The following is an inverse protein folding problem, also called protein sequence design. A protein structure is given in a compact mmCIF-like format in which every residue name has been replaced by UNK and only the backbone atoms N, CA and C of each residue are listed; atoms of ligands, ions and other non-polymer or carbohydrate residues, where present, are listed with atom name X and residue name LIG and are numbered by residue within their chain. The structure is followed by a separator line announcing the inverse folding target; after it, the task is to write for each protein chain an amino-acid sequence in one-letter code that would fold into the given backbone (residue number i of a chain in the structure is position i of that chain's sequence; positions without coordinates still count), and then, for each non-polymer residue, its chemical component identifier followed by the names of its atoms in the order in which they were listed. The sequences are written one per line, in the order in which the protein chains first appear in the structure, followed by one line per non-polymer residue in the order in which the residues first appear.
data_IF_807804966574
#
_entry.id   IF_807804966574
#
_cell.length_a   1.000
_cell.length_b   1.000
_cell.length_c   1.000
_cell.angle_alpha   90.00
_cell.angle_beta   90.00
_cell.angle_gamma   90.00
#
_symmetry.space_group_name_H-M   'P 1'
#
loop_
_entity.id
_entity.type
_entity.pdbx_description
1 polymer ?
#
# COMPACT_ATOMS: atom_id res chain seq x y z
N UNK A 1 -26.04 -10.95 -13.95
CA UNK A 1 -27.32 -11.98 -14.90
C UNK A 1 -27.15 -12.66 -15.45
N UNK A 2 -27.11 -13.97 -15.94
CA UNK A 2 -26.69 -14.78 -17.35
C UNK A 2 -28.03 -15.66 -17.79
N UNK A 3 -27.74 -15.04 -19.20
CA UNK A 3 -28.59 -15.62 -20.07
C UNK A 3 -27.92 -16.15 -20.76
N UNK A 4 -28.67 -17.23 -21.41
CA UNK A 4 -28.36 -18.26 -23.02
C UNK A 4 -27.49 -16.60 -24.43
N UNK A 5 -26.57 -16.76 -24.63
CA UNK A 5 -25.71 -15.69 -25.40
C UNK A 5 -26.39 -15.09 -26.66
N UNK A 6 -27.08 -16.20 -27.00
CA UNK A 6 -27.62 -15.76 -28.40
C UNK A 6 -29.18 -15.09 -28.15
N UNK A 7 -29.28 -15.11 -26.66
CA UNK A 7 -30.49 -14.56 -26.31
C UNK A 7 -30.97 -13.21 -25.71
N UNK A 8 -29.14 -12.58 -25.11
CA UNK A 8 -28.89 -12.13 -24.07
C UNK A 8 -28.96 -10.84 -24.15
N UNK A 9 -29.40 -9.98 -25.67
CA UNK A 9 -29.64 -8.77 -26.06
C UNK A 9 -30.44 -7.96 -24.81
N UNK A 10 -30.77 -6.70 -24.15
CA UNK A 10 -31.20 -6.70 -22.92
C UNK A 10 -31.23 -7.11 -21.60
N UNK A 11 -31.04 -8.31 -21.88
CA UNK A 11 -31.08 -9.02 -20.74
C UNK A 11 -29.76 -9.49 -19.86
N UNK A 12 -28.65 -9.91 -20.45
CA UNK A 12 -27.45 -10.42 -19.53
C UNK A 12 -26.97 -8.87 -19.03
N UNK A 13 -26.25 -9.19 -17.72
CA UNK A 13 -25.25 -8.27 -17.34
C UNK A 13 -24.02 -9.35 -16.78
N UNK A 14 -22.97 -8.90 -17.40
CA UNK A 14 -21.68 -10.20 -17.24
C UNK A 14 -20.90 -9.38 -16.64
N UNK A 15 -20.85 -10.44 -15.35
CA UNK A 15 -20.09 -9.46 -13.99
C UNK A 15 -18.94 -9.50 -14.45
N UNK A 16 -17.72 -10.19 -15.11
CA UNK A 16 -16.26 -9.86 -15.57
C UNK A 16 -16.20 -8.74 -16.78
N UNK A 17 -17.22 -8.45 -17.19
CA UNK A 17 -17.62 -7.11 -18.01
C UNK A 17 -17.65 -4.95 -17.13
N UNK A 18 -18.44 -6.10 -15.87
CA UNK A 18 -18.79 -4.93 -14.88
C UNK A 18 -17.65 -4.36 -14.20
N UNK A 19 -16.46 -6.09 -13.57
CA UNK A 19 -15.38 -5.71 -12.99
C UNK A 19 -14.41 -4.64 -13.53
N UNK A 20 -14.55 -5.19 -15.63
CA UNK A 20 -13.28 -3.96 -16.26
C UNK A 20 -13.95 -2.72 -16.19
N UNK A 21 -15.00 -2.73 -16.32
CA UNK A 21 -15.83 -1.18 -16.06
C UNK A 21 -15.11 -0.53 -14.88
N UNK A 22 -15.53 -1.02 -13.73
CA UNK A 22 -14.83 -0.65 -12.48
C UNK A 22 -13.49 -0.08 -12.50
N UNK A 23 -12.97 -0.29 -13.10
CA UNK A 23 -11.11 -0.82 -13.04
C UNK A 23 -10.82 0.00 -13.94
N UNK A 24 -11.54 0.33 -15.23
CA UNK A 24 -11.53 1.84 -16.10
C UNK A 24 -11.47 2.94 -15.73
N UNK A 25 -12.32 2.94 -14.69
CA UNK A 25 -12.84 4.54 -14.08
C UNK A 25 -12.13 4.84 -12.94
N UNK A 26 -11.40 4.05 -12.31
CA UNK A 26 -10.13 4.55 -11.59
C UNK A 26 -8.79 5.05 -12.68
N UNK A 27 -8.04 6.24 -11.70
CA UNK A 27 -7.12 7.02 -12.62
C UNK A 27 -5.95 5.97 -12.69
N UNK A 28 -5.71 6.08 -14.24
CA UNK A 28 -4.61 5.01 -15.18
C UNK A 28 -3.57 5.77 -14.52
N UNK A 29 -2.97 7.08 -14.12
CA UNK A 29 -2.38 7.65 -13.71
C UNK A 29 -1.78 7.77 -11.96
N UNK A 30 -2.29 6.55 -10.95
CA UNK A 30 -2.62 6.46 -9.85
C UNK A 30 -2.74 5.18 -9.48
N UNK A 31 -1.80 4.64 -10.28
CA UNK A 31 -1.57 2.87 -10.20
C UNK A 31 0.53 2.82 -9.73
N UNK A 32 0.58 1.88 -8.95
CA UNK A 32 2.33 1.38 -8.51
C UNK A 32 3.38 1.80 -9.28
N UNK A 33 2.78 1.49 -10.70
CA UNK A 33 3.57 1.48 -11.91
C UNK A 33 3.90 2.81 -12.11
N UNK A 34 2.82 3.84 -11.96
CA UNK A 34 2.79 4.79 -12.80
C UNK A 34 3.43 6.13 -11.43
N UNK A 35 3.33 5.77 -9.98
CA UNK A 35 3.45 7.13 -8.79
C UNK A 35 4.96 6.88 -8.58
N UNK A 36 5.14 7.35 -7.95
CA UNK A 36 6.38 7.02 -7.43
C UNK A 36 6.62 8.10 -5.52
N UNK A 37 7.33 8.22 -5.15
CA UNK A 37 7.58 9.32 -3.92
C UNK A 37 6.50 8.74 -3.07
N UNK A 38 6.09 10.25 -3.13
CA UNK A 38 4.90 10.46 -2.03
C UNK A 38 3.36 10.18 -2.28
N UNK A 39 3.46 9.94 -3.62
CA UNK A 39 1.87 9.89 -4.72
C UNK A 39 1.70 8.24 -3.96
N UNK A 40 0.27 8.38 -3.86
CA UNK A 40 -0.57 7.28 -3.78
C UNK A 40 -0.83 6.87 -4.70
N UNK A 41 -1.93 5.56 -4.92
CA UNK A 41 -2.23 4.82 -5.78
C UNK A 41 -3.14 3.38 -5.17
N UNK A 42 -4.06 2.85 -6.43
CA UNK A 42 -4.67 2.06 -6.21
C UNK A 42 -4.09 0.88 -7.38
N UNK A 43 -3.83 -0.26 -6.05
CA UNK A 43 -3.30 -1.40 -6.31
C UNK A 43 -4.08 -2.53 -6.72
N UNK A 44 -4.54 -2.76 -7.65
CA UNK A 44 -5.53 -4.51 -8.16
C UNK A 44 -4.10 -5.52 -8.30
N UNK A 45 -4.58 -6.22 -6.84
CA UNK A 45 -3.97 -6.78 -6.41
C UNK A 45 -4.74 -8.29 -7.12
N UNK A 46 -5.97 -8.37 -7.37
CA UNK A 46 -6.77 -9.59 -7.77
C UNK A 46 -8.46 -9.29 -8.36
N UNK A 47 -8.30 -9.92 -9.38
CA UNK A 47 -9.46 -10.27 -10.39
C UNK A 47 -10.03 -11.71 -10.58
N UNK A 48 -10.85 -12.12 -9.84
CA UNK A 48 -11.70 -13.33 -10.10
C UNK A 48 -13.11 -12.67 -10.88
N UNK A 49 -13.42 -13.60 -12.27
CA UNK A 49 -14.77 -13.51 -12.58
C UNK A 49 -15.02 -14.33 -13.33
N UNK A 50 -16.50 -14.72 -13.14
CA UNK A 50 -17.08 -14.99 -14.34
C UNK A 50 -18.29 -14.41 -14.66
N UNK A 51 -19.54 -14.71 -15.60
CA UNK A 51 -20.40 -13.96 -15.80
C UNK A 51 -21.55 -13.37 -14.89
N UNK A 52 -21.24 -14.58 -14.04
CA UNK A 52 -22.67 -14.49 -12.81
C UNK A 52 -21.94 -13.16 -11.35
N UNK A 53 -20.88 -13.82 -11.51
CA UNK A 53 -19.82 -13.22 -10.51
C UNK A 53 -18.70 -12.66 -11.16
N UNK A 54 -18.13 -11.07 -10.30
CA UNK A 54 -16.50 -10.91 -10.15
C UNK A 54 -16.16 -10.54 -8.72
N UNK A 55 -15.07 -10.52 -8.51
CA UNK A 55 -14.23 -9.21 -6.84
C UNK A 55 -13.10 -9.15 -7.79
N UNK A 56 -13.07 -8.18 -7.54
CA UNK A 56 -11.52 -7.15 -7.28
C UNK A 56 -11.49 -6.73 -5.69
N UNK A 57 -9.61 -6.87 -6.22
CA UNK A 57 -9.16 -6.88 -4.53
C UNK A 57 -8.01 -5.37 -4.92
N UNK A 58 -8.22 -4.42 -4.16
CA UNK A 58 -7.56 -3.37 -4.23
C UNK A 58 -6.85 -2.90 -3.20
N UNK A 59 -5.79 -2.66 -3.07
CA UNK A 59 -5.08 -1.77 -1.90
C UNK A 59 -5.07 -0.51 -2.46
N UNK A 60 -5.14 0.44 -1.56
CA UNK A 60 -5.18 1.73 -1.42
C UNK A 60 -4.13 2.21 -0.58
N UNK A 61 -3.63 3.46 -1.13
CA UNK A 61 -2.26 3.97 -0.30
C UNK A 61 -2.32 4.93 -0.61
N UNK A 62 -1.86 6.29 0.44
CA UNK A 62 -1.32 7.65 -0.09
C UNK A 62 -1.18 7.93 1.44
N UNK A 63 0.20 8.95 1.49
CA UNK A 63 0.95 9.42 2.28
C UNK A 63 -0.18 10.06 3.20
N UNK A 64 -0.72 11.36 2.48
CA UNK A 64 -1.92 11.95 2.92
C UNK A 64 -2.83 11.36 3.51
N UNK A 65 -3.31 11.85 4.41
CA UNK A 65 -4.56 11.11 5.16
C UNK A 65 -6.01 12.06 3.99
N UNK A 66 -5.67 13.05 4.00
CA UNK A 66 -6.94 13.86 3.28
C UNK A 66 -7.20 13.21 1.54
N UNK A 67 -6.07 13.01 0.74
CA UNK A 67 -5.88 12.17 -0.44
C UNK A 67 -6.22 10.60 -0.05
N UNK A 68 -6.09 10.22 0.80
CA UNK A 68 -6.14 8.57 0.79
C UNK A 68 -8.26 8.70 1.70
N UNK A 69 -8.41 9.85 2.18
CA UNK A 69 -10.02 9.59 2.17
C UNK A 69 -10.15 10.00 1.07
N UNK A 70 -10.05 10.68 -0.02
CA UNK A 70 -10.31 11.23 -1.23
C UNK A 70 -10.52 10.13 -2.25
N UNK A 71 -9.44 9.03 -2.08
CA UNK A 71 -9.55 8.20 -3.10
C UNK A 71 -10.23 6.84 -2.65
N UNK A 72 -11.18 6.89 -1.17
CA UNK A 72 -11.88 6.12 -0.61
C UNK A 72 -13.47 6.39 -1.38
N UNK A 73 -13.67 7.78 -1.14
CA UNK A 73 -14.59 8.54 -1.85
C UNK A 73 -14.48 8.22 -2.97
N UNK A 74 -13.94 8.56 -4.02
CA UNK A 74 -14.03 8.14 -5.38
C UNK A 74 -14.44 6.28 -5.80
N UNK A 75 -14.03 5.28 -4.88
CA UNK A 75 -14.13 4.44 -5.16
C UNK A 75 -16.23 3.97 -4.90
N UNK A 76 -16.80 4.77 -3.64
CA UNK A 76 -17.65 5.05 -3.34
C UNK A 76 -18.54 5.56 -4.31
N UNK A 77 -18.01 7.16 -5.18
CA UNK A 77 -18.95 7.20 -6.27
C UNK A 77 -18.71 6.67 -7.35
N UNK A 78 -17.41 5.90 -7.58
CA UNK A 78 -17.81 5.03 -8.58
C UNK A 78 -19.02 4.09 -8.94
N UNK A 79 -18.54 3.10 -7.21
CA UNK A 79 -19.68 2.24 -7.24
C UNK A 79 -21.11 2.50 -6.85
N UNK A 80 -21.51 3.72 -6.91
CA UNK A 80 -22.95 4.43 -6.81
C UNK A 80 -22.89 4.95 -8.34
N UNK A 81 -22.13 5.33 -9.01
CA UNK A 81 -22.77 5.78 -10.37
C UNK A 81 -23.00 3.88 -11.67
N UNK A 82 -22.16 3.09 -10.60
CA UNK A 82 -22.22 1.54 -11.58
C UNK A 82 -23.66 1.58 -11.31
N UNK A 83 -24.06 1.67 -9.88
CA UNK A 83 -25.15 1.16 -9.22
C UNK A 83 -26.74 1.70 -9.96
N UNK A 84 -26.45 2.83 -10.47
CA UNK A 84 -27.65 3.68 -11.08
C UNK A 84 -27.25 2.88 -13.03
N UNK A 85 -26.39 2.35 -13.10
CA UNK A 85 -26.93 2.21 -14.70
C UNK A 85 -27.54 0.75 -14.46
N UNK A 86 -26.44 -0.44 -13.26
CA UNK A 86 -26.72 -1.61 -13.37
C UNK A 86 -27.46 -1.73 -11.03
N UNK A 87 -28.43 -1.79 -11.31
CA UNK A 87 -28.86 -1.45 -9.31
C UNK A 87 -28.91 -2.42 -9.01
N UNK A 88 -28.06 -2.31 -8.03
CA UNK A 88 -27.81 -3.34 -7.12
C UNK A 88 -26.48 -4.28 -7.09
N UNK A 89 -26.25 -4.37 -8.37
CA UNK A 89 -25.09 -5.41 -9.11
C UNK A 89 -23.97 -5.25 -8.60
N UNK A 90 -23.27 -4.06 -7.74
CA UNK A 90 -22.20 -3.76 -7.14
C UNK A 90 -22.14 -3.08 -6.04
N UNK A 91 -21.29 -4.04 -5.14
CA UNK A 91 -20.92 -3.91 -3.73
C UNK A 91 -19.52 -3.41 -3.39
N UNK A 92 -19.34 -2.72 -2.24
CA UNK A 92 -18.27 -2.20 -2.04
C UNK A 92 -18.21 -2.38 -0.47
N UNK A 93 -16.77 -3.20 -0.19
CA UNK A 93 -16.64 -3.11 1.07
C UNK A 93 -14.90 -2.54 1.23
N UNK A 94 -14.44 -1.79 2.45
CA UNK A 94 -13.41 -0.87 2.76
C UNK A 94 -12.98 -0.88 4.24
N UNK A 95 -11.85 -1.48 4.47
CA UNK A 95 -11.20 -2.01 5.60
C UNK A 95 -9.74 -0.92 5.41
N UNK A 96 -9.62 -0.21 7.20
CA UNK A 96 -8.48 0.48 6.64
C UNK A 96 -7.97 -0.72 7.85
N UNK A 97 -6.50 -0.48 7.24
CA UNK A 97 -5.36 -1.09 8.04
C UNK A 97 -4.61 -0.33 9.03
N UNK A 98 -3.88 0.59 8.76
CA UNK A 98 -3.00 1.56 9.60
C UNK A 98 -3.32 3.09 8.23
N UNK A 99 -2.76 3.99 9.47
CA UNK A 99 -2.29 5.04 8.58
C UNK A 99 -1.15 5.59 8.16
N UNK A 100 -0.34 6.71 8.10
CA UNK A 100 1.07 6.56 7.69
C UNK A 100 1.50 6.93 9.36
N UNK A 101 2.82 6.00 9.36
CA UNK A 101 3.18 6.19 11.16
C UNK A 101 4.22 7.58 10.93
N UNK A 102 4.52 8.59 10.15
CA UNK A 102 4.68 9.68 10.77
C UNK A 102 3.95 10.74 11.91
N UNK A 103 2.74 10.33 12.00
CA UNK A 103 2.14 10.89 12.79
C UNK A 103 2.68 10.63 14.10
N UNK A 104 2.91 9.22 14.45
CA UNK A 104 3.40 8.90 15.56
C UNK A 104 4.69 9.00 15.66
N UNK A 105 5.38 8.77 14.44
CA UNK A 105 6.62 8.82 14.80
C UNK A 105 7.59 10.12 14.93
N UNK A 106 6.96 11.07 14.25
CA UNK A 106 7.17 12.41 14.18
C UNK A 106 7.34 13.59 15.81
N UNK A 107 6.61 13.50 16.78
CA UNK A 107 6.83 13.31 18.01
C UNK A 107 8.09 12.92 18.56
N UNK A 108 8.36 12.14 18.27
CA UNK A 108 9.33 10.78 19.37
C UNK A 108 10.89 10.68 18.16
N UNK A 109 10.85 12.12 17.35
CA UNK A 109 12.25 11.89 16.21
C UNK A 109 13.48 11.46 17.07
N UNK A 110 13.73 11.69 17.85
CA UNK A 110 14.89 10.96 18.48
C UNK A 110 15.11 9.67 18.41
N UNK A 111 14.12 8.70 17.96
CA UNK A 111 14.13 7.21 17.96
C UNK A 111 14.85 7.10 16.33
N UNK A 112 14.73 7.97 15.60
CA UNK A 112 15.59 8.56 14.16
C UNK A 112 16.27 8.91 13.94
N UNK A 113 16.40 10.31 14.57
CA UNK A 113 18.25 10.43 15.18
C UNK A 113 19.35 9.71 15.30
N UNK A 114 18.79 8.42 16.29
CA UNK A 114 19.46 7.71 17.42
C UNK A 114 19.91 6.64 16.05
N UNK A 115 18.99 6.25 15.24
CA UNK A 115 19.50 5.11 13.90
C UNK A 115 19.91 6.08 12.50
N UNK A 116 19.99 7.10 12.58
CA UNK A 116 20.85 8.19 11.70
C UNK A 116 22.07 7.77 12.21
N UNK A 117 22.90 8.33 13.53
CA UNK A 117 23.81 8.01 14.16
C UNK A 117 24.51 6.90 14.23
N UNK A 118 23.93 5.86 14.32
CA UNK A 118 23.96 4.21 14.15
C UNK A 118 24.56 3.96 12.79
N UNK A 119 23.89 4.85 11.94
CA UNK A 119 24.40 4.24 11.20
C UNK A 119 25.24 5.06 10.05
N UNK A 120 25.55 6.31 10.75
CA UNK A 120 27.09 7.05 10.53
C UNK A 120 28.28 6.11 11.12
N UNK A 121 28.04 6.16 12.07
CA UNK A 121 29.27 5.11 13.08
C UNK A 121 29.48 3.40 12.35
N UNK A 122 28.47 3.12 11.70
CA UNK A 122 29.12 2.02 10.89
C UNK A 122 29.21 2.24 8.90
N UNK A 123 29.74 3.85 9.26
CA UNK A 123 29.72 4.22 7.72
C UNK A 123 28.82 4.26 6.40
N UNK A 124 27.62 4.09 6.98
CA UNK A 124 26.32 3.63 6.14
C UNK A 124 25.78 5.19 5.90
N UNK A 125 25.03 6.05 4.62
CA UNK A 125 24.98 7.88 5.04
C UNK A 125 23.24 7.40 4.99
N UNK A 126 22.57 7.70 6.08
CA UNK A 126 21.23 7.93 6.19
C UNK A 126 20.66 8.66 5.26
N UNK A 127 19.52 7.63 4.96
CA UNK A 127 18.17 8.63 4.12
C UNK A 127 17.12 8.22 4.36
N UNK A 128 16.50 9.23 4.96
CA UNK A 128 15.02 9.50 5.42
C UNK A 128 13.79 9.40 4.09
N UNK A 129 13.50 8.36 3.92
CA UNK A 129 12.97 8.25 2.81
C UNK A 129 11.15 7.35 3.00
N UNK A 130 10.28 8.38 2.53
CA UNK A 130 8.73 7.52 2.43
C UNK A 130 8.54 5.59 2.28
N UNK A 131 8.13 5.06 2.55
CA UNK A 131 7.73 3.78 2.73
C UNK A 131 6.26 3.61 1.79
N UNK A 132 6.04 3.26 1.15
CA UNK A 132 4.35 3.66 -0.06
C UNK A 132 4.42 2.17 0.03
N UNK A 133 4.81 0.67 0.63
CA UNK A 133 4.24 -0.50 1.15
C UNK A 133 3.61 0.16 2.97
N UNK A 134 2.77 -1.33 2.81
CA UNK A 134 2.74 -1.45 4.39
C UNK A 134 4.04 -2.25 5.17
N UNK A 135 4.00 -1.79 6.55
CA UNK A 135 5.00 -2.60 7.31
C UNK A 135 3.90 -2.61 8.73
N UNK A 136 5.03 -3.56 9.28
CA UNK A 136 4.41 -3.65 10.60
C UNK A 136 4.93 -2.67 11.28
N UNK A 137 5.74 -2.14 11.05
CA UNK A 137 6.15 -0.88 12.01
C UNK A 137 5.31 0.45 12.11
N UNK A 138 4.52 0.53 10.82
CA UNK A 138 3.24 1.37 10.82
C UNK A 138 2.07 0.94 12.00
N UNK A 139 1.90 -0.43 12.05
CA UNK A 139 0.98 -0.98 12.90
C UNK A 139 1.14 -1.10 14.02
N UNK A 140 2.76 -1.27 14.61
CA UNK A 140 2.90 -1.09 16.02
C UNK A 140 2.97 0.69 16.14
N UNK A 141 3.33 1.56 15.75
CA UNK A 141 3.34 3.11 16.25
C UNK A 141 2.00 3.17 16.21
N UNK A 142 0.84 2.81 15.72
CA UNK A 142 -0.45 3.09 16.28
C UNK A 142 -1.07 1.95 17.55
N UNK A 143 -0.27 0.86 17.64
CA UNK A 143 -0.43 0.36 18.84
C UNK A 143 0.18 0.78 19.94
N UNK A 144 0.83 2.38 19.88
CA UNK A 144 1.18 2.74 21.10
C UNK A 144 3.32 2.54 20.83
N UNK A 145 3.78 1.76 19.77
CA UNK A 145 4.88 1.38 19.90
C UNK A 145 5.74 1.87 18.66
N UNK A 146 6.27 3.72 18.75
CA UNK A 146 6.60 3.63 17.66
C UNK A 146 7.71 3.33 17.14
N UNK A 147 8.02 2.98 15.78
CA UNK A 147 8.46 1.74 15.28
C UNK A 147 9.29 2.51 14.09
N UNK A 148 9.47 3.00 13.34
CA UNK A 148 10.57 3.54 12.05
C UNK A 148 10.88 2.30 11.57
N UNK A 149 11.15 2.24 10.50
CA UNK A 149 11.71 1.00 9.96
C UNK A 149 13.26 0.95 9.24
N UNK A 150 14.17 0.20 9.43
CA UNK A 150 15.34 0.76 9.20
C UNK A 150 15.50 -0.20 7.85
N UNK A 151 16.70 0.21 6.95
CA UNK A 151 16.94 -0.87 5.92
C UNK A 151 17.51 -1.81 6.31
N UNK A 152 17.24 -2.80 4.80
CA UNK A 152 17.81 -4.25 4.73
C UNK A 152 18.86 -4.19 3.88
N UNK A 153 18.99 -3.36 2.77
CA UNK A 153 19.60 -2.72 1.62
C UNK A 153 18.87 -4.36 0.39
N UNK A 154 17.98 -4.83 0.20
CA UNK A 154 16.97 -5.83 -0.16
C UNK A 154 16.67 -4.53 -1.02
N UNK A 155 16.55 -5.43 -3.14
CA UNK A 155 16.15 -4.85 -3.87
C UNK A 155 15.23 -6.57 -4.23
N UNK A 156 14.30 -5.75 -5.38
CA UNK A 156 13.55 -6.38 -6.18
C UNK A 156 12.35 -7.13 -5.50
N UNK A 157 11.96 -6.43 -4.05
CA UNK A 157 11.16 -7.09 -3.17
C UNK A 157 9.75 -7.41 -3.49
N UNK A 158 9.25 -8.44 -3.14
CA UNK A 158 7.96 -9.30 -3.27
C UNK A 158 8.33 -9.87 -5.43
N UNK A 159 9.67 -9.58 -6.04
CA UNK A 159 9.69 -10.34 -7.04
C UNK A 159 10.45 -11.70 -6.99
N UNK A 160 10.22 -12.10 -8.42
CA UNK A 160 10.90 -13.51 -8.41
C UNK A 160 12.39 -13.55 -8.41
N UNK A 161 13.10 -12.46 -8.38
CA UNK A 161 14.36 -12.47 -8.45
C UNK A 161 14.56 -11.35 -7.25
N UNK A 162 13.69 -11.43 -6.42
CA UNK A 162 14.20 -10.60 -5.08
C UNK A 162 15.51 -11.17 -4.31
N UNK A 163 16.66 -9.93 -4.08
CA UNK A 163 18.11 -10.29 -3.32
C UNK A 163 18.26 -9.23 -2.58
N UNK A 164 19.33 -9.77 -1.70
CA UNK A 164 20.67 -8.70 -1.08
C UNK A 164 21.59 -9.40 -1.06
N UNK A 165 22.38 -8.13 -1.41
CA UNK A 165 23.57 -8.13 -1.18
C UNK A 165 24.71 -8.45 0.33
N UNK A 166 25.25 -9.31 0.45
CA UNK A 166 26.00 -9.99 1.46
C UNK A 166 26.73 -8.20 2.41
N UNK A 167 27.65 -7.60 1.83
CA UNK A 167 27.58 -6.40 2.19
C UNK A 167 26.61 -5.45 3.04
N UNK A 168 25.44 -5.31 2.55
CA UNK A 168 24.40 -4.70 3.11
C UNK A 168 23.57 -5.54 4.13
N UNK A 169 23.43 -6.74 3.81
CA UNK A 169 23.21 -7.40 4.86
C UNK A 169 23.64 -7.34 6.10
N UNK A 170 25.41 -7.03 5.84
CA UNK A 170 26.16 -6.65 6.95
C UNK A 170 25.93 -5.31 7.58
N UNK A 171 25.72 -4.48 7.09
CA UNK A 171 25.59 -3.07 7.66
C UNK A 171 24.39 -2.91 8.50
N UNK A 172 23.11 -3.49 7.86
CA UNK A 172 22.07 -3.64 8.21
C UNK A 172 22.35 -4.31 9.82
N UNK A 173 22.84 -5.24 10.19
CA UNK A 173 23.22 -5.95 11.07
C UNK A 173 23.82 -4.78 12.03
N UNK A 174 25.40 -4.62 11.49
CA UNK A 174 26.01 -3.74 12.25
C UNK A 174 25.02 -2.59 12.74
N UNK A 175 24.51 -1.72 11.89
CA UNK A 175 23.47 -1.13 12.84
C UNK A 175 22.70 -1.13 13.60
N UNK A 176 21.98 -2.01 13.95
CA UNK A 176 21.53 -3.22 15.03
C UNK A 176 21.89 -3.17 16.08
N UNK A 177 23.17 -3.59 15.87
CA UNK A 177 23.96 -3.71 17.30
C UNK A 177 24.61 -2.54 17.54
N UNK A 178 24.97 -1.59 16.78
CA UNK A 178 25.35 0.28 17.25
C UNK A 178 24.31 0.80 17.73
N UNK A 179 22.48 0.44 17.31
CA UNK A 179 21.59 1.53 17.77
C UNK A 179 21.83 0.54 19.47
N UNK A 180 21.79 -0.47 19.74
CA UNK A 180 21.67 -1.22 21.00
C UNK A 180 22.96 -0.64 21.49
N UNK A 181 23.84 -0.54 22.01
CA UNK A 181 25.23 -0.41 22.07
C UNK A 181 24.89 1.76 22.50
N UNK A 182 24.08 2.09 21.69
CA UNK A 182 24.05 3.90 21.61
C UNK A 182 23.08 4.00 22.90
N UNK A 183 22.44 2.94 22.78
CA UNK A 183 21.29 3.22 24.00
C UNK A 183 21.54 2.84 25.20
N UNK A 184 22.78 1.70 25.31
CA UNK A 184 22.95 1.10 26.06
C UNK A 184 24.21 2.14 27.18
N UNK A 185 24.66 3.36 26.91
CA UNK A 185 25.41 4.43 26.80
C UNK A 185 24.92 5.59 27.42
N UNK A 186 23.55 5.47 27.46
CA UNK A 186 22.50 6.74 27.99
C UNK A 186 22.33 6.28 29.35
#
# INVERSE_FOLDING_TARGET
RNVHPGTAKDKMVNASLLAVEFASMLPADQRPETTEGYEGFFHLTTMIGSVEQAVLQYIVRDHSRELFEQKKQLLEQITAQLNKKYPGMVSLEMHDQYYNMREIVEPKKYIVDLASAAMEAVGVKPQIKPIRGGTDGARLSFMGLPCPNLFTGGHNFHGRYEYIPIPSLQKSMETVVKIAELVATK
#
